data_IF_435588378449
#
_entry.id   IF_435588378449
#
_cell.length_a   1.000
_cell.length_b   1.000
_cell.length_c   1.000
_cell.angle_alpha   90.00
_cell.angle_beta   90.00
_cell.angle_gamma   90.00
#
_symmetry.space_group_name_H-M   'P 1'
#
loop_
_entity.id
_entity.type
_entity.pdbx_description
1 polymer ?
#
# COMPACT_ATOMS: atom_id res chain seq x y z
N UNK A 1 0.29 -7.55 27.23
CA UNK A 1 -0.07 -5.99 26.32
C UNK A 1 2.15 -5.76 26.40
N UNK A 2 2.66 -6.55 25.35
CA UNK A 2 4.05 -6.81 25.96
C UNK A 2 4.60 -5.66 24.60
N UNK A 3 5.42 -4.38 25.02
CA UNK A 3 6.16 -3.79 24.18
C UNK A 3 7.65 -3.61 24.09
N UNK A 4 8.11 -5.64 24.04
CA UNK A 4 9.09 -5.99 24.50
C UNK A 4 9.59 -6.67 23.07
N UNK A 5 9.36 -6.51 21.92
CA UNK A 5 10.14 -6.95 20.45
C UNK A 5 11.03 -6.03 19.88
N UNK A 6 11.25 -4.95 20.39
CA UNK A 6 12.06 -4.16 19.44
C UNK A 6 13.59 -4.46 19.62
N UNK A 7 14.19 -5.16 20.72
CA UNK A 7 15.66 -5.37 21.21
C UNK A 7 16.24 -6.70 19.86
N UNK A 8 15.69 -7.35 19.34
CA UNK A 8 16.28 -8.32 18.36
C UNK A 8 16.08 -7.81 17.06
N UNK A 9 16.92 -8.16 16.42
CA UNK A 9 17.04 -7.88 14.51
C UNK A 9 16.21 -9.25 14.06
N UNK A 10 15.25 -9.36 13.85
CA UNK A 10 14.51 -10.31 13.57
C UNK A 10 15.31 -10.92 12.16
N UNK A 11 15.60 -12.17 11.67
CA UNK A 11 16.13 -12.58 10.26
C UNK A 11 15.18 -12.42 9.48
N UNK A 12 15.38 -11.40 8.56
CA UNK A 12 14.19 -11.06 7.37
C UNK A 12 14.26 -12.36 6.46
N UNK A 13 15.81 -12.94 5.98
CA UNK A 13 16.12 -13.73 5.37
C UNK A 13 15.39 -15.36 5.50
N UNK A 14 15.08 -15.32 6.52
CA UNK A 14 14.03 -16.19 7.39
C UNK A 14 12.16 -16.33 6.44
N UNK A 15 11.91 -17.09 5.55
CA UNK A 15 11.08 -17.05 5.21
C UNK A 15 9.67 -16.91 5.68
N UNK A 16 9.28 -17.95 7.45
CA UNK A 16 8.63 -17.39 8.45
C UNK A 16 8.39 -16.42 8.76
N UNK A 17 9.72 -15.35 9.35
CA UNK A 17 9.63 -14.08 9.46
C UNK A 17 8.77 -13.56 8.67
N UNK A 18 9.94 -13.50 7.46
CA UNK A 18 8.92 -12.66 6.24
C UNK A 18 7.41 -12.46 5.98
N UNK A 19 7.06 -13.46 6.09
CA UNK A 19 5.74 -13.56 5.88
C UNK A 19 4.80 -13.69 6.74
N UNK A 20 5.52 -13.65 8.02
CA UNK A 20 4.64 -12.61 9.07
C UNK A 20 4.75 -11.21 9.48
N UNK A 21 5.76 -10.98 8.87
CA UNK A 21 5.80 -9.59 8.41
C UNK A 21 4.99 -8.94 7.44
N UNK A 22 4.95 -9.60 6.14
CA UNK A 22 3.78 -8.78 5.02
C UNK A 22 2.59 -9.22 5.76
N UNK A 23 1.99 -10.05 6.24
CA UNK A 23 0.61 -10.33 6.84
C UNK A 23 0.56 -9.49 8.40
N UNK A 24 1.69 -9.05 8.90
CA UNK A 24 1.31 -7.93 9.77
C UNK A 24 1.01 -6.45 8.91
N UNK A 25 1.75 -6.56 7.86
CA UNK A 25 1.29 -4.79 7.55
C UNK A 25 -0.05 -4.99 6.26
N UNK A 26 -0.59 -6.20 6.67
CA UNK A 26 -2.03 -6.01 5.53
C UNK A 26 -1.87 -5.90 4.29
N UNK A 27 -1.73 -6.85 3.58
CA UNK A 27 -1.35 -6.65 1.84
C UNK A 27 -2.97 -5.91 1.54
N UNK A 28 -4.31 -6.29 2.01
CA UNK A 28 -4.86 -5.59 1.46
C UNK A 28 -5.11 -4.22 1.81
N UNK A 29 -5.21 -3.71 3.14
CA UNK A 29 -4.42 -2.29 3.05
C UNK A 29 -3.67 -1.70 2.70
N UNK A 30 -2.23 -2.26 2.10
CA UNK A 30 -1.13 -2.00 1.35
C UNK A 30 -1.96 -1.70 -0.34
N UNK A 31 -2.59 -2.45 -0.67
CA UNK A 31 -3.16 -2.32 -1.73
C UNK A 31 -4.05 -0.83 -1.81
N UNK A 32 -4.94 -0.48 -0.72
CA UNK A 32 -5.66 0.53 -0.79
C UNK A 32 -4.80 1.52 -0.89
N UNK A 33 -3.49 1.75 0.42
CA UNK A 33 -2.45 2.68 0.08
C UNK A 33 -1.76 2.99 -1.55
N UNK A 34 -1.46 1.76 -2.12
CA UNK A 34 -1.15 2.28 -3.33
C UNK A 34 -1.78 2.26 -4.39
N UNK A 35 -3.09 2.30 -4.13
CA UNK A 35 -4.02 2.45 -5.22
C UNK A 35 -4.30 4.23 -5.05
N UNK A 36 -4.17 4.66 -3.16
CA UNK A 36 -4.21 5.95 -3.31
C UNK A 36 -2.83 6.95 -4.02
N UNK A 37 -1.57 6.43 -3.92
CA UNK A 37 -0.99 6.95 -4.22
C UNK A 37 -0.65 6.82 -6.19
N UNK A 38 -0.97 5.60 -6.70
CA UNK A 38 -0.95 6.00 -8.16
C UNK A 38 -2.41 7.04 -8.34
N UNK A 39 -3.05 7.15 -7.87
CA UNK A 39 -4.23 8.83 -8.28
C UNK A 39 -5.13 7.88 -9.69
N UNK A 40 -6.17 8.80 -9.51
CA UNK A 40 -6.81 8.30 -10.77
C UNK A 40 -6.19 8.40 -12.23
N UNK A 41 -5.59 8.60 -12.53
CA UNK A 41 -4.67 8.75 -13.81
C UNK A 41 -3.76 7.50 -13.82
N UNK A 42 -2.98 7.47 -13.01
CA UNK A 42 -2.09 6.33 -13.41
C UNK A 42 -2.97 4.79 -12.89
N UNK A 43 -4.04 4.96 -11.99
CA UNK A 43 -4.98 3.74 -11.64
C UNK A 43 -5.58 3.62 -12.76
N UNK A 44 -5.74 4.07 -13.82
CA UNK A 44 -6.68 3.29 -15.59
C UNK A 44 -5.63 2.63 -15.79
N UNK A 45 -4.11 2.41 -15.33
CA UNK A 45 -3.31 1.89 -16.46
C UNK A 45 -2.40 0.96 -16.05
N UNK A 46 -2.33 0.37 -14.25
CA UNK A 46 -1.57 0.44 -13.71
C UNK A 46 -2.37 -0.52 -12.75
N UNK A 47 -2.40 -1.92 -12.18
CA UNK A 47 -2.97 -2.70 -11.22
C UNK A 47 -2.36 -2.14 -10.12
N UNK A 48 -3.13 -1.89 -8.57
CA UNK A 48 -2.13 -1.43 -7.37
C UNK A 48 -1.38 -3.08 -6.83
N UNK A 49 -1.95 -3.81 -7.64
CA UNK A 49 -1.51 -5.28 -7.33
C UNK A 49 -0.04 -5.83 -8.29
N UNK A 50 0.10 -5.26 -9.23
CA UNK A 50 1.26 -5.55 -9.60
C UNK A 50 2.29 -4.38 -9.16
N UNK A 51 1.93 -3.16 -8.70
CA UNK A 51 2.89 -2.28 -7.48
C UNK A 51 3.27 -2.73 -6.59
N UNK A 52 2.18 -3.87 -6.25
CA UNK A 52 3.06 -4.24 -4.97
C UNK A 52 3.68 -5.36 -4.91
N UNK A 53 3.29 -6.18 -6.01
CA UNK A 53 4.14 -7.29 -6.57
C UNK A 53 5.75 -6.61 -6.96
N UNK A 54 6.01 -6.00 -7.19
CA UNK A 54 7.11 -5.48 -7.74
C UNK A 54 7.62 -4.32 -6.53
N UNK A 55 7.11 -3.88 -5.14
CA UNK A 55 7.41 -3.18 -4.14
C UNK A 55 7.99 -4.73 -3.11
N UNK A 56 7.34 -5.60 -3.30
CA UNK A 56 7.85 -7.15 -2.48
C UNK A 56 9.07 -7.70 -3.18
N UNK A 57 9.17 -7.42 -4.43
CA UNK A 57 10.66 -7.73 -5.33
C UNK A 57 12.03 -6.79 -5.03
N UNK A 58 11.57 -5.81 -4.92
CA UNK A 58 12.65 -4.98 -4.35
C UNK A 58 13.04 -4.95 -3.11
N UNK A 59 12.06 -4.88 -2.12
CA UNK A 59 11.84 -5.20 -0.65
C UNK A 59 13.09 -6.26 -0.38
N UNK A 60 12.16 -7.45 -0.71
CA UNK A 60 13.41 -8.82 -0.58
C UNK A 60 14.86 -8.71 -0.96
N UNK A 61 15.07 -7.86 -2.15
CA UNK A 61 16.32 -7.75 -2.35
C UNK A 61 17.10 -6.80 -1.71
N UNK A 62 16.37 -5.87 -1.06
CA UNK A 62 17.02 -4.55 -0.25
C UNK A 62 16.64 -5.13 1.04
N UNK A 63 16.21 -6.35 1.42
CA UNK A 63 15.91 -6.69 2.73
C UNK A 63 17.02 -6.82 4.02
N UNK A 64 18.23 -6.80 3.38
CA UNK A 64 19.49 -7.25 4.50
C UNK A 64 19.91 -5.07 4.28
N UNK A 65 20.02 -4.50 3.41
CA UNK A 65 20.08 -3.07 3.95
C UNK A 65 19.30 -2.36 5.33
N UNK A 66 17.93 -2.96 5.34
CA UNK A 66 16.80 -2.53 6.58
C UNK A 66 17.63 -2.34 7.30
N UNK A 67 17.44 -0.88 8.23
CA UNK A 67 17.52 -0.76 10.07
C UNK A 67 16.33 -1.25 10.48
N UNK A 68 16.78 -2.61 11.13
CA UNK A 68 15.87 -2.85 11.83
C UNK A 68 15.24 -1.55 12.97
N UNK A 69 14.33 -1.20 13.01
CA UNK A 69 12.90 -0.16 14.26
C UNK A 69 11.90 -0.75 14.39
N UNK A 70 11.28 -2.01 14.42
CA UNK A 70 10.32 -2.61 14.90
C UNK A 70 9.48 -2.34 13.66
N UNK A 71 8.38 -3.23 13.79
CA UNK A 71 7.31 -3.58 12.82
C UNK A 71 6.76 -2.37 11.72
N UNK A 72 5.94 -0.97 12.42
CA UNK A 72 6.04 0.24 12.26
C UNK A 72 6.85 0.80 11.53
N UNK A 73 8.47 0.44 11.40
CA UNK A 73 9.44 1.28 10.64
C UNK A 73 9.07 0.42 9.08
N UNK A 74 9.09 -0.78 9.71
CA UNK A 74 9.04 -1.94 8.34
C UNK A 74 8.00 -1.17 7.34
N UNK A 75 6.90 -1.34 8.13
CA UNK A 75 5.67 -0.55 7.04
C UNK A 75 5.91 0.29 6.60
N UNK A 76 6.35 1.85 6.91
CA UNK A 76 6.51 2.91 6.38
C UNK A 76 8.10 2.70 5.43
N UNK A 77 8.74 1.61 5.46
CA UNK A 77 9.58 1.15 4.51
C UNK A 77 9.16 0.78 3.34
N UNK A 78 8.26 0.00 3.59
CA UNK A 78 7.50 -0.85 2.59
C UNK A 78 6.97 -0.02 1.70
N UNK A 79 6.01 0.97 2.42
CA UNK A 79 5.36 2.65 1.60
C UNK A 79 6.47 3.24 0.98
N UNK A 80 7.15 3.38 1.36
CA UNK A 80 8.66 4.28 1.06
C UNK A 80 8.97 3.67 -0.58
N UNK A 81 9.47 1.91 -0.58
CA UNK A 81 9.32 1.12 -1.85
C UNK A 81 8.52 1.51 -3.04
N UNK A 82 7.30 1.29 -2.29
CA UNK A 82 5.83 1.57 -3.39
C UNK A 82 5.99 2.53 -4.04
N UNK A 83 6.69 3.96 -3.01
CA UNK A 83 6.58 5.27 -3.73
C UNK A 83 7.27 5.66 -5.11
N UNK A 84 8.33 5.11 -4.20
CA UNK A 84 9.18 5.21 -5.10
C UNK A 84 9.41 4.52 -6.64
N UNK A 85 8.88 3.56 -6.07
CA UNK A 85 8.16 2.32 -7.92
C UNK A 85 7.06 3.42 -8.33
N UNK A 86 6.47 3.94 -7.60
CA UNK A 86 5.09 4.70 -8.61
C UNK A 86 5.77 5.74 -9.28
N UNK A 87 6.72 6.49 -8.43
CA UNK A 87 7.55 7.30 -9.50
C UNK A 87 8.27 7.33 -10.16
N UNK A 88 8.77 5.69 -10.66
CA UNK A 88 9.51 5.56 -11.40
C UNK A 88 8.66 5.72 -12.71
N UNK A 89 7.44 4.30 -12.20
CA UNK A 89 6.39 4.40 -13.11
C UNK A 89 5.72 5.60 -14.06
N UNK A 90 5.53 6.43 -13.04
CA UNK A 90 5.19 7.84 -13.86
C UNK A 90 6.15 8.80 -14.66
N UNK A 91 7.48 8.26 -14.51
CA UNK A 91 8.39 9.25 -15.03
C UNK A 91 8.93 8.33 -16.78
N UNK A 92 8.44 7.02 -16.78
CA UNK A 92 8.83 6.38 -17.76
C UNK A 92 7.65 6.48 -18.42
N UNK A 93 6.20 6.64 -18.24
CA UNK A 93 5.62 6.91 -18.93
C UNK A 93 5.28 8.96 -19.13
N UNK A 94 5.26 9.97 -18.39
CA UNK A 94 6.28 11.06 -18.57
C UNK A 94 6.98 10.83 -19.97
N UNK A 95 8.28 9.77 -19.98
CA UNK A 95 9.37 10.06 -21.02
C UNK A 95 8.82 9.14 -22.15
N UNK A 96 7.91 8.48 -22.10
CA UNK A 96 7.22 7.39 -23.12
C UNK A 96 6.39 8.38 -23.62
N UNK A 97 5.58 9.41 -23.39
CA UNK A 97 4.84 10.55 -24.38
C UNK A 97 5.47 11.80 -24.86
N UNK A 98 6.49 12.23 -24.23
CA UNK A 98 7.43 12.94 -24.70
C UNK A 98 8.39 11.88 -26.05
N UNK A 99 8.50 10.90 -25.88
CA UNK A 99 9.28 9.91 -27.16
C UNK A 99 7.94 9.41 -27.84
N UNK A 100 6.82 9.55 -27.81
CA UNK A 100 5.73 9.33 -28.52
C UNK A 100 5.34 10.45 -29.17
N UNK A 101 5.22 11.56 -28.59
CA UNK A 101 4.98 12.61 -29.54
C UNK A 101 6.58 13.10 -30.44
N UNK A 102 7.39 12.71 -30.08
CA UNK A 102 8.79 12.42 -31.06
C UNK A 102 8.92 11.36 -32.05
N UNK A 103 8.01 10.32 -31.76
CA UNK A 103 7.94 9.37 -32.51
C UNK A 103 7.27 9.54 -33.64
N UNK A 104 6.08 10.55 -33.97
CA UNK A 104 5.80 10.39 -35.50
C UNK A 104 6.66 10.90 -36.16
N UNK A 105 8.16 11.07 -36.48
CA UNK A 105 8.99 10.10 -37.30
C UNK A 105 10.42 9.31 -36.83
N UNK A 106 10.13 8.21 -37.08
CA UNK A 106 11.24 7.49 -37.21
C UNK A 106 11.32 6.21 -36.26
N UNK A 107 11.08 5.04 -36.62
CA UNK A 107 11.97 4.13 -35.95
C UNK A 107 12.17 3.59 -34.39
N UNK A 108 11.75 2.01 -34.43
CA UNK A 108 11.73 1.61 -32.81
C UNK A 108 13.05 1.66 -32.49
N UNK A 109 13.18 1.58 -30.76
CA UNK A 109 14.19 1.00 -29.98
C UNK A 109 13.61 0.61 -29.12
N UNK A 110 13.79 -0.92 -28.77
CA UNK A 110 13.38 -2.00 -27.35
C UNK A 110 14.23 -1.23 -26.62
N UNK A 111 13.45 -1.54 -25.54
CA UNK A 111 14.35 -2.87 -24.14
C UNK A 111 13.44 -2.88 -22.73
N UNK A 112 12.53 -3.80 -22.90
CA UNK A 112 11.74 -4.76 -22.00
C UNK A 112 12.69 -5.16 -21.34
N UNK A 113 12.91 -4.38 -19.99
CA UNK A 113 13.78 -4.97 -18.97
C UNK A 113 12.78 -5.76 -17.81
N UNK A 114 12.49 -7.25 -18.43
CA UNK A 114 11.15 -7.41 -17.52
C UNK A 114 12.40 -8.21 -16.33
N UNK A 115 12.40 -8.04 -14.94
CA UNK A 115 12.68 -8.29 -14.11
C UNK A 115 12.50 -9.59 -13.69
N UNK A 116 13.55 -10.39 -14.95
CA UNK A 116 13.57 -11.91 -14.65
C UNK A 116 14.12 -12.28 -13.21
N UNK A 117 13.61 -13.39 -12.35
CA UNK A 117 13.76 -13.97 -10.69
C UNK A 117 13.32 -13.32 -10.20
N UNK A 118 12.30 -13.43 -9.68
CA UNK A 118 10.87 -12.82 -8.43
C UNK A 118 9.92 -14.29 -8.68
N UNK A 119 9.50 -15.19 -9.52
CA UNK A 119 8.27 -15.61 -8.94
C UNK A 119 8.39 -16.82 -7.65
N UNK A 120 9.44 -17.62 -7.85
CA UNK A 120 9.47 -18.65 -6.55
C UNK A 120 9.61 -18.06 -5.68
N UNK A 121 9.88 -17.32 -5.23
CA UNK A 121 9.84 -16.86 -3.93
C UNK A 121 8.65 -15.67 -3.16
N UNK A 122 8.09 -15.39 -4.28
CA UNK A 122 6.62 -14.83 -4.00
C UNK A 122 5.12 -15.74 -4.09
N UNK A 123 5.32 -16.86 -5.07
CA UNK A 123 4.37 -17.99 -4.94
C UNK A 123 3.96 -18.48 -3.51
N UNK A 124 4.71 -17.54 -2.76
CA UNK A 124 3.95 -18.33 -1.28
C UNK A 124 2.28 -17.48 -0.64
N UNK A 125 1.97 -16.06 -1.04
CA UNK A 125 0.59 -16.05 -1.55
C UNK A 125 0.12 -17.40 -2.81
N UNK A 126 -0.66 -18.11 -1.96
CA UNK A 126 -1.45 -19.17 -3.14
C UNK A 126 -1.90 -18.16 -3.73
N UNK A 127 -2.41 -18.28 -4.95
CA UNK A 127 -3.39 -17.49 -5.74
C UNK A 127 -4.95 -17.33 -5.19
N UNK A 128 -5.08 -18.38 -4.20
CA UNK A 128 -6.22 -17.68 -3.21
C UNK A 128 -6.03 -16.51 -2.42
N UNK A 129 -4.87 -16.83 -1.36
CA UNK A 129 -4.78 -15.82 -1.11
C UNK A 129 -4.37 -14.36 -1.84
N UNK A 130 -4.10 -14.47 -2.96
CA UNK A 130 -3.90 -12.85 -3.61
C UNK A 130 -5.56 -12.78 -3.91
N UNK A 131 -6.21 -13.26 -3.93
CA UNK A 131 -7.52 -13.09 -4.75
C UNK A 131 -8.23 -12.44 -3.56
N UNK A 132 -8.19 -13.32 -2.08
CA UNK A 132 -8.74 -13.03 -0.98
C UNK A 132 -8.32 -11.68 -0.50
N UNK A 133 -7.19 -11.12 -0.37
CA UNK A 133 -6.72 -9.30 -0.57
C UNK A 133 -6.71 -9.01 -0.80
N UNK A 134 -7.22 -9.02 -2.59
CA UNK A 134 -7.75 -7.96 -3.48
C UNK A 134 -8.99 -8.02 -3.32
N UNK A 135 -10.15 -8.98 -2.69
CA UNK A 135 -11.31 -8.94 -2.58
C UNK A 135 -11.69 -7.88 -1.39
N UNK A 136 -9.92 -7.97 0.00
CA UNK A 136 -10.55 -7.25 1.35
C UNK A 136 -10.06 -5.80 0.79
N UNK A 137 -9.26 -5.41 0.02
CA UNK A 137 -8.89 -4.85 -0.51
C UNK A 137 -10.23 -4.08 -0.96
N UNK A 138 -10.49 -4.26 -2.03
CA UNK A 138 -11.72 -3.61 -2.93
C UNK A 138 -13.06 -3.34 -1.49
N UNK A 139 -13.45 -4.13 -0.62
CA UNK A 139 -14.17 -3.86 0.43
C UNK A 139 -13.83 -2.32 0.89
N UNK A 140 -12.66 -1.94 1.70
CA UNK A 140 -11.78 -1.56 2.20
C UNK A 140 -11.75 -0.38 1.42
N UNK A 141 -11.48 -0.34 0.10
CA UNK A 141 -11.66 0.88 -1.33
C UNK A 141 -13.22 1.56 -1.06
N UNK A 142 -13.93 0.79 -1.33
CA UNK A 142 -15.11 0.94 -1.45
C UNK A 142 -16.05 1.60 0.06
N UNK A 143 -15.62 1.65 1.26
CA UNK A 143 -15.73 1.71 2.79
C UNK A 143 -15.07 3.29 2.69
N UNK A 144 -14.19 3.21 2.21
CA UNK A 144 -13.49 4.73 1.92
C UNK A 144 -14.02 5.53 0.84
N UNK A 145 -14.58 5.00 -0.31
CA UNK A 145 -15.15 5.98 -1.38
C UNK A 145 -16.64 6.56 -0.83
N UNK A 146 -17.48 5.75 0.22
CA UNK A 146 -18.22 6.69 1.18
C UNK A 146 -18.43 7.45 1.81
N UNK A 147 -16.78 7.91 2.06
CA UNK A 147 -16.50 8.65 2.99
C UNK A 147 -16.79 10.10 2.50
N UNK A 148 -16.97 11.09 2.88
CA UNK A 148 -17.19 12.59 2.49
C UNK A 148 -15.77 13.13 1.79
N UNK A 149 -15.23 13.59 0.31
CA UNK A 149 -13.94 13.87 -0.20
C UNK A 149 -13.10 14.22 0.78
N UNK A 150 -13.75 15.26 1.58
CA UNK A 150 -13.05 16.19 2.19
C UNK A 150 -12.47 15.58 3.34
N UNK A 151 -13.24 14.23 3.95
CA UNK A 151 -12.26 13.70 5.27
C UNK A 151 -11.51 12.41 4.50
N UNK A 152 -12.16 12.04 3.17
CA UNK A 152 -11.62 10.69 2.99
C UNK A 152 -10.05 10.67 2.69
N UNK A 153 -9.60 12.13 2.15
CA UNK A 153 -8.16 11.85 1.83
C UNK A 153 -7.57 11.92 3.70
N UNK A 154 -7.97 12.71 4.20
CA UNK A 154 -7.03 12.03 5.57
C UNK A 154 -6.66 10.99 5.75
N UNK A 155 -8.22 10.31 5.91
CA UNK A 155 -8.37 8.78 6.67
C UNK A 155 -7.28 8.31 5.66
N UNK A 156 -7.49 8.06 4.19
CA UNK A 156 -6.53 7.58 3.48
C UNK A 156 -4.69 7.81 3.92
N UNK A 157 -4.45 8.76 3.54
CA UNK A 157 -3.34 9.59 4.38
C UNK A 157 -2.83 8.93 5.61
N UNK A 158 -3.23 8.78 6.88
CA UNK A 158 -3.39 8.40 7.67
C UNK A 158 -3.74 6.90 8.19
N UNK A 159 -4.48 6.11 7.66
CA UNK A 159 -4.56 4.79 7.92
C UNK A 159 -3.96 3.99 6.80
N UNK A 160 -3.68 4.29 5.99
CA UNK A 160 -3.12 3.49 4.62
C UNK A 160 -1.94 4.09 4.54
N UNK A 161 -1.57 5.27 4.35
CA UNK A 161 -0.11 5.54 3.85
C UNK A 161 0.81 5.94 5.32
N UNK A 162 0.63 6.00 6.60
CA UNK A 162 1.31 6.17 8.15
C UNK A 162 1.70 7.38 8.16
N UNK A 163 1.02 8.55 7.52
CA UNK A 163 1.24 10.11 7.35
C UNK A 163 0.79 10.50 8.98
N UNK A 164 1.57 11.30 9.51
CA UNK A 164 1.25 11.61 11.28
C UNK A 164 0.15 12.62 10.63
N UNK A 165 -0.36 13.22 11.58
CA UNK A 165 -1.60 14.46 11.15
C UNK A 165 -1.18 15.89 11.18
N UNK A 166 0.55 16.22 11.15
CA UNK A 166 0.86 17.18 10.74
C UNK A 166 1.17 16.83 9.01
N UNK A 167 2.11 16.02 8.82
CA UNK A 167 2.16 15.43 7.18
C UNK A 167 0.81 15.25 6.23
N UNK A 168 0.04 14.87 7.17
CA UNK A 168 -1.21 14.83 6.31
C UNK A 168 -1.87 16.25 6.13
N UNK A 169 -1.90 16.52 7.41
CA UNK A 169 -2.01 18.47 7.03
C UNK A 169 -1.37 19.10 5.83
N UNK A 170 0.20 19.14 5.97
CA UNK A 170 0.46 19.71 4.86
C UNK A 170 0.55 19.12 3.58
N UNK A 171 -0.47 17.81 3.19
CA UNK A 171 -0.70 17.72 2.12
C UNK A 171 -1.89 18.18 1.76
N UNK A 172 -2.75 18.23 2.74
CA UNK A 172 -4.39 18.60 2.18
C UNK A 172 -4.33 20.25 2.35
N UNK A 173 -2.93 21.13 2.42
CA UNK A 173 -3.15 21.97 2.92
C UNK A 173 -3.89 23.16 3.96
N UNK A 174 -3.90 22.46 4.95
CA UNK A 174 -4.40 22.12 6.28
C UNK A 174 -3.51 22.15 7.27
N UNK A 175 -3.87 23.14 8.59
CA UNK A 175 -3.47 22.72 9.85
C UNK A 175 -3.59 21.19 10.34
N UNK A 176 -2.59 21.52 11.37
CA UNK A 176 -2.45 19.81 12.20
C UNK A 176 -3.81 19.23 12.51
N UNK A 177 -4.68 20.44 13.39
CA UNK A 177 -5.46 20.56 14.05
C UNK A 177 -6.87 20.37 13.16
N UNK A 178 -6.67 20.68 12.05
CA UNK A 178 -8.00 20.54 10.78
C UNK A 178 -7.98 19.19 10.31
N UNK A 179 -6.38 18.70 10.05
CA UNK A 179 -6.24 17.41 9.26
C UNK A 179 -6.80 16.71 10.95
N UNK A 180 -6.98 16.54 12.04
CA UNK A 180 -7.17 15.83 13.34
C UNK A 180 -8.82 15.77 13.43
N UNK A 181 -9.34 17.27 13.29
CA UNK A 181 -10.88 17.31 12.77
C UNK A 181 -11.13 16.59 11.67
N UNK A 182 -10.64 16.40 10.69
CA UNK A 182 -11.40 15.69 9.49
C UNK A 182 -10.84 14.30 9.81
N UNK A 183 -10.36 13.88 10.12
CA UNK A 183 -9.69 12.44 10.80
C UNK A 183 -11.05 11.92 11.38
N UNK A 184 -11.05 12.72 12.61
CA UNK A 184 -12.04 12.25 13.40
C UNK A 184 -13.41 12.03 12.84
N UNK A 185 -13.91 13.12 12.07
CA UNK A 185 -15.34 12.82 11.28
C UNK A 185 -15.07 11.81 10.38
N UNK A 186 -13.84 11.55 9.38
CA UNK A 186 -13.85 10.66 8.56
C UNK A 186 -14.10 9.17 9.58
N UNK A 187 -12.96 9.10 9.89
CA UNK A 187 -12.92 7.70 10.88
C UNK A 187 -13.87 7.09 11.27
N UNK A 188 -15.06 7.83 11.78
CA UNK A 188 -16.50 7.77 12.73
C UNK A 188 -17.09 7.19 11.07
N UNK A 189 -17.25 8.10 9.49
CA UNK A 189 -17.74 7.54 8.63
C UNK A 189 -17.43 6.73 7.98
N UNK A 190 -16.01 6.12 8.21
CA UNK A 190 -15.52 4.92 7.32
C UNK A 190 -15.91 4.12 8.71
N UNK A 191 -15.92 3.30 9.58
CA UNK A 191 -16.13 2.77 10.47
C UNK A 191 -17.57 2.41 10.23
N UNK A 192 -18.59 3.56 9.72
CA UNK A 192 -19.83 3.23 9.25
C UNK A 192 -20.23 2.27 8.42
N UNK A 193 -19.04 2.73 7.51
CA UNK A 193 -19.39 2.02 6.08
C UNK A 193 -18.82 0.96 6.29
N UNK A 194 -17.64 0.43 6.88
CA UNK A 194 -17.22 -1.20 7.01
C UNK A 194 -17.60 -2.16 7.86
N UNK A 195 -18.78 -1.45 8.55
CA UNK A 195 -19.83 -2.19 9.65
C UNK A 195 -20.75 -2.57 8.24
N UNK A 196 -21.62 -1.40 7.31
CA UNK A 196 -22.45 -1.47 6.40
C UNK A 196 -21.83 -3.16 5.43
N UNK A 197 -20.96 -2.48 5.21
CA UNK A 197 -20.00 -3.59 4.14
C UNK A 197 -19.62 -5.11 4.80
N UNK A 198 -19.87 -5.41 6.21
CA UNK A 198 -19.78 -6.60 7.28
C UNK A 198 -18.49 -6.69 7.10
N UNK A 199 -16.99 -5.77 6.92
CA UNK A 199 -15.74 -5.92 6.89
C UNK A 199 -15.53 -6.32 8.44
N UNK A 200 -16.39 -5.78 9.55
CA UNK A 200 -16.24 -5.42 10.82
C UNK A 200 -16.68 -6.94 11.27
N UNK A 201 -17.50 -7.62 10.97
CA UNK A 201 -18.72 -8.66 11.56
C UNK A 201 -17.37 -10.18 11.71
N UNK A 202 -16.63 -10.14 11.29
CA UNK A 202 -16.10 -12.08 11.46
C UNK A 202 -15.05 -12.34 12.51
N UNK A 203 -15.12 -11.45 13.28
CA UNK A 203 -14.25 -11.67 14.38
C UNK A 203 -15.16 -11.80 15.44
N UNK A 204 -16.33 -12.09 16.23
CA UNK A 204 -17.31 -12.45 17.02
C UNK A 204 -18.12 -14.16 17.05
N UNK A 205 -17.93 -14.72 16.56
CA UNK A 205 -18.97 -15.79 16.11
C UNK A 205 -18.46 -17.23 16.21
N UNK A 206 -17.12 -17.11 17.11
CA UNK A 206 -16.35 -18.82 17.43
C UNK A 206 -15.83 -18.44 18.38
N UNK A 207 -16.39 -18.00 19.67
CA UNK A 207 -15.56 -18.99 20.74
C UNK A 207 -17.02 -19.13 21.99
N UNK A 208 -17.48 -19.59 21.90
CA UNK A 208 -18.76 -20.23 22.62
C UNK A 208 -19.19 -21.81 22.67
N UNK A 209 -18.19 -22.80 22.58
CA UNK A 209 -18.95 -23.74 23.70
C UNK A 209 -17.87 -24.52 23.92
#
# INVERSE_FOLDING_TARGET
MSDDDASTSPNLSSRGTWDSLIEYVNPAAMLVAIRGMLGERLASRIEPDDVWQETLAIAWRDREKLQWQGRPAFRRWLLEVARNRILDLADVEGAEKRGAMLRVTGLPSGSGSGVGLAPAFFATTTPSRVASDRELAARLQSALDEVPGEWRDVVRLRLFEDLSMAEAGACLGLGEEGARYRFRHGLEAYRRALRRARVLDSSDEGRGD
#
